data_IF_893502889845
#
_entry.id   IF_893502889845
#
_cell.length_a   1.000
_cell.length_b   1.000
_cell.length_c   1.000
_cell.angle_alpha   90.00
_cell.angle_beta   90.00
_cell.angle_gamma   90.00
#
_symmetry.space_group_name_H-M   'P 1'
#
loop_
_entity.id
_entity.type
_entity.pdbx_description
1 polymer ?
#
# COMPACT_ATOMS: atom_id res chain seq x y z
N UNK A 1 -10.81 10.71 -0.75
CA UNK A 1 -10.11 10.74 0.30
C UNK A 1 -8.72 9.96 0.50
N UNK A 2 -7.76 10.81 0.90
CA UNK A 2 -6.41 10.09 1.28
C UNK A 2 -6.07 9.23 2.30
N UNK A 3 -5.41 8.21 2.37
CA UNK A 3 -5.03 7.24 3.80
C UNK A 3 -3.82 6.72 3.64
N UNK A 4 -3.23 6.62 4.57
CA UNK A 4 -1.46 5.98 4.76
C UNK A 4 -1.94 5.04 5.51
N UNK A 5 -1.05 3.73 5.47
CA UNK A 5 -1.31 2.48 5.72
C UNK A 5 0.04 1.86 6.17
N UNK A 6 0.89 2.46 7.27
CA UNK A 6 2.15 1.99 8.00
C UNK A 6 2.49 0.41 8.03
N UNK A 7 3.40 -0.10 8.10
CA UNK A 7 4.45 -1.05 8.15
C UNK A 7 4.25 -1.58 9.43
N UNK A 8 4.38 -3.16 9.59
CA UNK A 8 4.57 -4.04 11.03
C UNK A 8 5.09 -3.23 11.85
N UNK A 9 6.00 -2.86 12.28
CA UNK A 9 7.17 -2.17 12.79
C UNK A 9 7.10 -0.68 12.89
N UNK A 10 6.51 -0.34 12.57
CA UNK A 10 5.90 1.09 12.01
C UNK A 10 4.92 1.70 12.62
N UNK A 11 4.35 3.05 12.80
CA UNK A 11 3.39 3.77 13.40
C UNK A 11 3.14 5.32 12.96
N UNK A 12 1.51 5.31 13.58
CA UNK A 12 1.57 6.79 12.67
C UNK A 12 2.61 7.78 13.11
N UNK A 13 3.77 7.72 13.70
CA UNK A 13 4.98 8.66 13.90
C UNK A 13 5.93 8.41 13.56
N UNK A 14 5.75 7.08 12.27
CA UNK A 14 7.46 7.08 11.53
C UNK A 14 7.40 7.50 10.74
N UNK A 15 8.54 7.55 10.04
CA UNK A 15 9.11 8.61 9.01
C UNK A 15 8.10 9.08 7.71
N UNK A 16 7.57 7.79 7.11
CA UNK A 16 6.77 8.17 6.07
C UNK A 16 5.66 9.23 6.32
N UNK A 17 4.83 8.40 7.84
CA UNK A 17 3.51 8.71 8.63
C UNK A 17 3.81 10.05 8.63
N UNK A 18 4.61 10.77 9.55
CA UNK A 18 4.91 12.08 9.66
C UNK A 18 5.25 12.99 8.38
N UNK A 19 6.18 12.45 6.72
CA UNK A 19 5.90 12.95 5.89
C UNK A 19 4.45 13.32 5.04
N UNK A 20 4.10 12.44 5.29
CA UNK A 20 2.11 12.54 4.43
C UNK A 20 1.71 13.59 5.13
N UNK A 21 1.61 13.01 6.36
CA UNK A 21 1.08 14.44 7.78
C UNK A 21 1.40 15.67 7.36
N UNK A 22 2.73 15.58 7.24
CA UNK A 22 3.22 17.51 6.86
C UNK A 22 2.36 17.71 5.31
N UNK A 23 2.44 17.13 4.34
CA UNK A 23 2.32 17.44 2.70
C UNK A 23 0.98 17.25 2.82
N UNK A 24 -0.13 16.42 3.24
CA UNK A 24 -1.54 16.10 3.22
C UNK A 24 -2.12 16.41 4.56
N UNK A 25 -3.01 17.59 5.07
CA UNK A 25 -3.18 17.52 6.40
C UNK A 25 -4.25 16.69 6.23
N UNK A 26 -4.96 16.57 5.40
CA UNK A 26 -6.51 15.99 5.28
C UNK A 26 -6.31 14.27 5.02
N UNK A 27 -5.30 13.81 4.85
CA UNK A 27 -4.83 12.43 5.11
C UNK A 27 -4.88 11.75 6.29
N UNK A 28 -5.55 10.81 6.41
CA UNK A 28 -5.64 9.76 7.45
C UNK A 28 -4.58 8.98 7.85
N UNK A 29 -4.20 9.11 8.78
CA UNK A 29 -2.95 8.48 8.91
C UNK A 29 -2.72 7.47 10.62
N UNK A 30 -3.83 6.29 10.71
CA UNK A 30 -4.07 5.70 11.40
C UNK A 30 -3.22 5.02 12.25
N UNK A 31 -3.37 4.59 13.54
CA UNK A 31 -2.38 3.42 14.01
C UNK A 31 -2.70 2.32 14.17
N UNK A 32 -2.11 0.94 13.66
CA UNK A 32 -2.43 -0.35 13.43
C UNK A 32 -1.26 -0.94 14.27
N UNK A 33 -2.03 -2.26 15.07
CA UNK A 33 -1.33 -3.02 16.36
C UNK A 33 -1.98 -4.20 15.99
N UNK A 34 -1.26 -5.38 16.24
CA UNK A 34 -1.68 -6.58 16.62
C UNK A 34 -1.82 -7.24 15.29
N UNK A 35 -2.47 -8.37 14.94
CA UNK A 35 -2.64 -9.62 14.16
C UNK A 35 -3.42 -8.92 12.70
N UNK A 36 -3.04 -9.40 11.18
CA UNK A 36 -3.60 -8.91 10.35
C UNK A 36 -5.21 -8.70 10.22
N UNK A 37 -5.65 -9.57 11.04
CA UNK A 37 -7.40 -9.21 10.83
C UNK A 37 -7.43 -8.18 11.97
N UNK A 38 -6.90 -8.09 12.82
CA UNK A 38 -7.53 -7.25 13.66
C UNK A 38 -7.12 -5.40 13.28
N UNK A 39 -6.29 -5.37 12.18
CA UNK A 39 -5.83 -4.44 11.51
C UNK A 39 -6.75 -4.28 10.62
N UNK A 40 -6.92 -5.41 9.65
CA UNK A 40 -8.22 -5.52 8.92
C UNK A 40 -9.67 -5.22 9.31
N UNK A 41 -9.90 -5.82 10.39
CA UNK A 41 -11.39 -4.98 10.79
C UNK A 41 -11.27 -3.43 11.52
N UNK A 42 -10.26 -2.97 12.25
CA UNK A 42 -9.81 -1.82 12.44
C UNK A 42 -9.89 -0.38 11.21
N UNK A 43 -9.10 -1.47 10.46
CA UNK A 43 -9.56 -0.54 8.27
C UNK A 43 -10.46 -0.67 7.90
N UNK A 44 -11.80 -1.49 8.10
CA UNK A 44 -12.96 -1.33 8.00
C UNK A 44 -14.06 -0.59 8.41
N UNK A 45 -13.69 -0.67 9.81
CA UNK A 45 -14.28 0.48 10.64
C UNK A 45 -14.08 1.88 10.01
N UNK A 46 -12.80 2.23 9.94
CA UNK A 46 -12.22 4.03 9.90
C UNK A 46 -12.69 4.23 8.27
N UNK A 47 -13.23 3.09 7.23
CA UNK A 47 -13.43 3.44 5.68
C UNK A 47 -14.63 3.46 5.49
N UNK A 48 -16.04 2.88 6.82
CA UNK A 48 -17.25 2.48 6.19
C UNK A 48 -17.37 3.36 5.85
N UNK A 49 -18.37 3.64 4.97
CA UNK A 49 -19.36 4.24 3.82
C UNK A 49 -18.48 5.11 3.31
N UNK A 50 -17.02 4.81 2.75
CA UNK A 50 -16.39 6.18 2.57
C UNK A 50 -16.02 5.29 0.85
N UNK A 51 -15.73 6.33 -0.16
CA UNK A 51 -15.57 6.09 -1.48
C UNK A 51 -14.79 7.15 -2.24
N UNK A 52 -14.30 6.68 -3.18
CA UNK A 52 -13.01 7.51 -3.75
C UNK A 52 -11.84 7.79 -2.95
N UNK A 53 -11.53 6.33 -2.49
CA UNK A 53 -10.24 6.36 -1.77
C UNK A 53 -9.02 6.00 -2.55
N UNK A 54 -8.16 6.68 -1.87
CA UNK A 54 -6.76 7.02 -2.49
C UNK A 54 -5.89 6.43 -1.70
N UNK A 55 -5.34 5.30 -1.62
CA UNK A 55 -4.71 4.47 -0.65
C UNK A 55 -2.99 4.71 -0.94
N UNK A 56 -2.24 4.22 0.22
CA UNK A 56 -0.82 4.59 0.37
C UNK A 56 -0.52 3.55 1.32
N UNK A 57 0.03 2.58 1.09
CA UNK A 57 0.52 1.06 2.32
C UNK A 57 2.28 0.82 1.86
N UNK A 58 2.48 0.86 2.80
CA UNK A 58 4.20 0.76 3.23
C UNK A 58 4.17 -1.18 3.38
N UNK A 59 5.07 -1.26 2.98
CA UNK A 59 5.02 -2.95 3.60
C UNK A 59 4.16 -4.18 3.84
N UNK A 60 4.17 -3.98 5.01
CA UNK A 60 2.90 -4.58 5.51
C UNK A 60 1.69 -3.78 5.09
N UNK A 61 1.47 -2.52 5.48
CA UNK A 61 -0.02 -1.38 5.04
C UNK A 61 -0.14 -1.46 3.54
N UNK A 62 0.73 -2.01 2.68
CA UNK A 62 0.83 -2.36 1.08
C UNK A 62 -0.22 -3.82 1.47
N UNK A 63 -0.30 -4.77 2.15
CA UNK A 63 -0.86 -6.02 1.68
C UNK A 63 -1.98 -5.45 2.45
N UNK A 64 -2.41 -4.51 3.50
CA UNK A 64 -3.62 -4.13 3.63
C UNK A 64 -4.24 -3.61 2.96
N UNK A 65 -3.91 -2.88 2.22
CA UNK A 65 -4.60 -2.03 1.10
C UNK A 65 -4.62 -2.63 -0.42
N UNK A 66 -4.14 -3.61 -0.63
CA UNK A 66 -4.17 -4.92 -1.55
C UNK A 66 -5.25 -5.47 -1.13
N UNK A 67 -5.11 -6.02 -0.36
CA UNK A 67 -6.40 -6.77 0.48
C UNK A 67 -7.68 -6.13 0.49
N UNK A 68 -7.65 -5.09 1.30
CA UNK A 68 -9.02 -3.92 0.88
C UNK A 68 -9.65 -3.62 -0.56
N UNK A 69 -8.73 -3.20 -1.42
CA UNK A 69 -9.30 -3.02 -2.49
C UNK A 69 -9.50 -4.68 -3.37
N UNK A 70 -9.15 -5.86 -2.97
CA UNK A 70 -9.51 -6.78 -3.60
C UNK A 70 -11.36 -7.26 -3.26
N UNK A 71 -11.14 -6.77 -1.60
CA UNK A 71 -12.97 -6.63 -1.29
C UNK A 71 -14.29 -6.03 -1.36
N UNK A 72 -13.29 -4.17 -1.88
CA UNK A 72 -13.99 -3.53 -1.63
C UNK A 72 -13.62 -2.25 -3.12
N UNK A 73 -13.20 -2.64 -4.40
CA UNK A 73 -12.57 -2.44 -5.58
C UNK A 73 -13.30 -1.46 -5.87
N UNK A 74 -15.02 -1.33 -5.85
CA UNK A 74 -15.61 -0.08 -6.31
C UNK A 74 -15.39 1.46 -5.01
N UNK A 75 -14.63 1.19 -4.22
CA UNK A 75 -14.81 2.17 -3.01
C UNK A 75 -13.31 2.94 -3.61
N UNK A 76 -12.17 2.30 -4.29
CA UNK A 76 -11.07 2.56 -4.06
C UNK A 76 -10.65 2.81 -5.35
N UNK A 77 -10.30 4.14 -5.59
CA UNK A 77 -9.93 4.64 -6.62
C UNK A 77 -8.23 4.61 -7.42
N UNK A 78 -7.78 4.44 -6.41
CA UNK A 78 -6.30 4.26 -6.57
C UNK A 78 -5.57 3.47 -5.44
N UNK A 79 -4.24 2.94 -5.63
CA UNK A 79 -3.24 1.80 -4.90
C UNK A 79 -2.12 2.56 -5.05
N UNK A 80 -1.19 3.40 -4.14
CA UNK A 80 0.44 3.38 -4.15
C UNK A 80 1.11 2.63 -3.25
N UNK A 81 1.88 1.93 -3.88
CA UNK A 81 2.21 0.44 -2.65
C UNK A 81 3.69 0.40 -2.38
N UNK A 82 4.41 1.05 -1.57
CA UNK A 82 5.70 1.52 -1.39
C UNK A 82 6.43 -0.12 -0.29
N UNK A 83 7.13 -0.84 -1.10
CA UNK A 83 7.69 -1.90 -0.88
C UNK A 83 6.25 -3.17 -0.28
N UNK A 84 5.71 -3.23 -0.87
CA UNK A 84 4.35 -4.19 -0.35
C UNK A 84 4.94 -5.44 -0.23
N UNK A 85 4.05 -5.64 1.06
CA UNK A 85 4.24 -7.44 1.68
C UNK A 85 3.38 -8.26 0.85
N UNK A 86 3.28 -7.96 -0.20
CA UNK A 86 2.31 -8.78 -0.92
C UNK A 86 2.50 -10.45 -1.49
N UNK A 87 3.45 -10.54 -1.32
CA UNK A 87 3.96 -11.57 -1.00
C UNK A 87 3.93 -12.97 -0.29
N UNK A 88 3.08 -12.44 1.15
CA UNK A 88 2.09 -13.21 2.07
C UNK A 88 0.90 -13.57 1.34
N UNK A 89 0.85 -13.11 0.29
CA UNK A 89 -0.62 -13.91 -0.34
C UNK A 89 0.16 -15.09 -1.20
N UNK A 90 -0.31 -16.01 -0.29
CA UNK A 90 -0.46 -17.26 -1.23
C UNK A 90 -1.38 -17.83 -2.48
N UNK A 91 -1.04 -18.67 -3.63
CA UNK A 91 -2.43 -18.91 -4.35
C UNK A 91 -3.71 -18.63 -4.04
N UNK A 92 -4.15 -19.30 -2.94
CA UNK A 92 -5.46 -19.18 -2.04
C UNK A 92 -5.72 -17.78 -1.70
N UNK A 93 -5.17 -16.97 -1.89
CA UNK A 93 -5.54 -16.03 -1.40
C UNK A 93 -5.36 -14.74 -2.66
N UNK A 94 -5.48 -15.55 -3.64
CA UNK A 94 -5.64 -14.70 -5.16
C UNK A 94 -7.35 -14.32 -5.17
N UNK A 95 -7.82 -13.26 -5.70
CA UNK A 95 -8.79 -12.88 -5.83
C UNK A 95 -9.23 -13.94 -7.35
N UNK A 96 -10.79 -14.19 -7.33
CA UNK A 96 -11.04 -14.91 -8.43
C UNK A 96 -11.28 -13.40 -9.45
N UNK A 97 -11.06 -12.56 -9.50
CA UNK A 97 -11.19 -11.52 -10.33
C UNK A 97 -10.11 -10.44 -10.32
N UNK A 98 -9.74 -10.45 -11.37
CA UNK A 98 -8.37 -9.33 -11.48
C UNK A 98 -8.57 -7.99 -11.07
N UNK A 99 -8.09 -7.29 -10.04
CA UNK A 99 -8.72 -5.91 -9.44
C UNK A 99 -8.53 -4.88 -10.44
N UNK A 100 -9.24 -4.53 -11.16
CA UNK A 100 -9.19 -3.25 -12.10
C UNK A 100 -8.40 -2.22 -11.72
N UNK A 101 -8.27 -1.41 -10.33
CA UNK A 101 -7.49 -0.78 -9.45
C UNK A 101 -6.53 -0.11 -10.19
N UNK A 102 -6.22 1.15 -10.41
CA UNK A 102 -4.54 1.84 -10.69
C UNK A 102 -4.15 1.81 -10.22
N UNK A 103 -2.66 1.01 -10.20
CA UNK A 103 -1.80 0.67 -9.04
C UNK A 103 -0.78 1.44 -9.44
N UNK A 104 0.10 1.67 -8.64
CA UNK A 104 1.83 2.11 -8.46
C UNK A 104 2.55 1.37 -7.35
N UNK A 105 3.54 0.42 -8.06
CA UNK A 105 4.17 0.13 -6.77
C UNK A 105 5.70 0.67 -7.65
N UNK A 106 6.30 1.02 -6.23
CA UNK A 106 8.08 1.50 -6.00
C UNK A 106 8.77 0.04 -5.46
N UNK A 107 9.38 -0.36 -5.66
CA UNK A 107 10.01 -1.32 -4.56
C UNK A 107 11.42 -1.59 -5.03
N UNK A 108 12.56 -1.19 -3.94
CA UNK A 108 13.84 -1.33 -3.66
C UNK A 108 14.49 -2.60 -4.69
N UNK A 109 15.56 -2.36 -5.02
CA UNK A 109 16.15 -3.48 -5.73
C UNK A 109 17.11 -4.34 -4.79
N UNK A 110 17.19 -3.39 -3.83
CA UNK A 110 18.63 -3.74 -2.69
C UNK A 110 17.64 -4.07 -1.20
N UNK A 111 16.24 -4.41 -1.82
CA UNK A 111 15.20 -4.53 -0.71
C UNK A 111 15.23 -6.21 -0.23
N UNK A 112 15.63 -6.77 1.27
CA UNK A 112 16.21 -7.82 2.01
C UNK A 112 15.00 -8.34 2.70
N UNK A 113 14.14 -7.42 2.63
CA UNK A 113 13.10 -7.53 3.81
C UNK A 113 11.78 -8.42 2.92
N UNK A 114 11.68 -7.82 1.89
CA UNK A 114 10.50 -7.84 0.92
C UNK A 114 11.23 -8.60 -0.48
N UNK A 115 11.43 -9.65 -1.46
CA UNK A 115 12.06 -9.78 -2.38
C UNK A 115 11.39 -9.34 -3.80
N UNK A 116 11.82 -8.73 -4.49
CA UNK A 116 11.26 -8.13 -5.97
C UNK A 116 10.67 -9.27 -6.33
N UNK A 117 11.36 -10.36 -7.20
CA UNK A 117 10.49 -11.03 -7.71
C UNK A 117 9.36 -11.83 -7.06
N UNK A 118 9.14 -12.08 -5.90
CA UNK A 118 7.95 -12.38 -5.50
C UNK A 118 7.06 -11.59 -5.64
N UNK A 119 6.89 -9.92 -5.36
CA UNK A 119 6.38 -9.09 -5.50
C UNK A 119 5.83 -8.34 -6.91
N UNK A 120 6.61 -8.89 -7.62
CA UNK A 120 6.62 -8.60 -9.49
C UNK A 120 5.60 -9.98 -9.82
N UNK A 121 5.75 -11.25 -9.44
CA UNK A 121 4.72 -12.17 -10.05
C UNK A 121 3.77 -12.17 -8.74
N UNK A 122 3.18 -11.66 -8.12
CA UNK A 122 2.27 -12.10 -7.15
C UNK A 122 0.94 -10.56 -7.47
N UNK A 123 1.86 -9.14 -7.71
CA UNK A 123 1.06 -8.20 -8.15
C UNK A 123 0.76 -8.24 -9.59
N UNK A 124 1.26 -8.81 -10.60
CA UNK A 124 1.47 -8.94 -11.86
C UNK A 124 -0.12 -9.88 -11.75
N UNK A 125 -0.58 -10.99 -10.94
CA UNK A 125 -1.58 -11.68 -11.61
C UNK A 125 -3.07 -11.15 -10.32
N UNK A 126 -2.34 -9.91 -9.62
CA UNK A 126 -3.23 -9.71 -9.01
C UNK A 126 -4.13 -7.80 -9.86
N UNK A 127 -3.40 -7.54 -10.43
CA UNK A 127 -3.14 -5.91 -10.95
C UNK A 127 -3.25 -5.99 -12.32
N UNK A 128 -4.16 -5.74 -13.26
CA UNK A 128 -4.13 -5.71 -14.68
C UNK A 128 -3.93 -4.41 -14.97
N UNK A 129 -3.87 -3.31 -14.24
CA UNK A 129 -3.47 -1.29 -14.38
C UNK A 129 -1.94 -1.67 -13.62
N UNK A 130 -1.57 -2.18 -13.45
CA UNK A 130 0.03 -2.20 -12.74
C UNK A 130 0.71 -1.48 -13.40
N UNK A 131 1.61 -0.23 -12.79
CA UNK A 131 2.95 0.28 -13.13
C UNK A 131 3.84 0.29 -11.94
N UNK A 132 5.00 -0.32 -11.87
CA UNK A 132 5.95 -0.67 -11.32
C UNK A 132 7.02 -0.36 -11.70
N UNK A 133 7.81 0.21 -10.69
CA UNK A 133 8.84 0.88 -10.78
C UNK A 133 9.72 0.19 -9.77
N UNK A 134 10.82 -0.48 -10.60
CA UNK A 134 12.42 -1.15 -10.35
C UNK A 134 12.67 0.34 -9.57
N UNK A 135 13.67 0.63 -8.32
CA UNK A 135 14.43 1.48 -7.74
C UNK A 135 15.42 1.01 -7.21
N UNK A 136 16.55 1.81 -7.54
CA UNK A 136 17.48 1.65 -6.79
C UNK A 136 17.47 1.96 -4.85
N UNK A 137 17.07 1.31 -4.09
CA UNK A 137 17.05 1.61 -2.76
C UNK A 137 16.96 0.18 -2.03
N UNK A 138 16.58 0.75 -0.81
CA UNK A 138 16.64 -0.57 0.44
C UNK A 138 14.83 -1.11 0.21
N UNK A 139 14.64 -1.84 1.65
CA UNK A 139 12.97 -1.30 2.00
C UNK A 139 12.73 -0.33 2.45
N UNK A 140 13.33 0.13 3.00
CA UNK A 140 12.41 1.78 3.20
C UNK A 140 12.57 2.51 2.49
N UNK A 141 12.54 2.25 0.97
CA UNK A 141 12.99 3.58 -0.09
C UNK A 141 13.34 4.86 0.83
N UNK A 142 14.70 4.97 1.40
CA UNK A 142 14.68 6.21 2.47
C UNK A 142 15.40 7.27 0.99
N UNK A 143 16.04 7.26 -0.10
CA UNK A 143 16.23 7.48 -1.19
C UNK A 143 14.66 8.02 -2.16
N UNK A 144 13.99 7.66 -2.50
CA UNK A 144 12.73 7.30 -3.01
C UNK A 144 11.63 7.64 -3.17
N UNK A 145 10.92 7.47 -1.32
CA UNK A 145 9.73 8.21 -1.83
C UNK A 145 9.56 9.54 -1.52
N UNK A 146 10.57 10.48 -1.02
CA UNK A 146 10.60 11.88 -0.68
C UNK A 146 10.79 12.44 -2.32
N UNK A 147 11.34 11.54 -3.09
CA UNK A 147 11.68 12.62 -4.56
C UNK A 147 10.26 12.22 -5.33
N UNK A 148 9.14 11.44 -5.30
CA UNK A 148 8.29 10.86 -6.24
C UNK A 148 7.41 12.44 -5.95
N UNK A 149 6.57 12.46 -7.18
CA UNK A 149 5.62 13.22 -7.14
C UNK A 149 4.55 12.84 -6.49
N UNK A 150 4.39 12.85 -5.32
CA UNK A 150 2.96 12.63 -4.57
C UNK A 150 1.26 13.46 -4.87
N UNK A 151 1.65 14.76 -5.40
CA UNK A 151 0.42 15.22 -6.09
C UNK A 151 0.08 14.40 -7.65
N UNK A 152 0.54 14.38 -8.16
CA UNK A 152 0.61 13.65 -9.22
C UNK A 152 -0.12 12.18 -9.02
N UNK A 153 0.80 11.39 -8.16
CA UNK A 153 -0.13 10.06 -7.48
C UNK A 153 -0.98 10.01 -6.99
N UNK A 154 -1.66 11.27 -5.98
CA UNK A 154 -2.90 11.11 -4.82
C UNK A 154 -3.74 12.03 -5.63
N UNK A 155 -3.64 12.77 -6.98
CA UNK A 155 -4.34 13.85 -7.43
C UNK A 155 -4.57 14.70 -6.98
#
# INVERSE_FOLDING_TARGET
MKIFLHGLDSSSRGTKAVFFRERFPDMLIPDFSGSLEERMQKLEGILSGRTGLRMVGSSFGGLMATLFAMQHEPRVERLVLLAPAVNFLGPSGYPEKPVSVPVWIYHGTHDEVIPLPAVKTVAGRIFPRLTLHEVEDDHNLHRTFRTLDWDTLLG
#
